data_IF_078365993804
#
_entry.id   IF_078365993804
#
_cell.length_a   1.000
_cell.length_b   1.000
_cell.length_c   1.000
_cell.angle_alpha   90.00
_cell.angle_beta   90.00
_cell.angle_gamma   90.00
#
_symmetry.space_group_name_H-M   'P 1'
#
loop_
_entity.id
_entity.type
_entity.pdbx_description
1 polymer ?
#
# COMPACT_ATOMS: atom_id res chain seq x y z
N UNK A 1 10.21 16.41 -1.18
CA UNK A 1 11.51 17.07 0.05
C UNK A 1 11.47 15.67 0.80
N UNK A 2 12.08 15.65 2.21
CA UNK A 2 11.85 14.58 3.32
C UNK A 2 10.52 14.59 3.80
N UNK A 3 10.34 16.19 4.07
CA UNK A 3 8.96 16.17 4.70
C UNK A 3 8.07 16.21 4.11
N UNK A 4 6.66 15.50 4.96
CA UNK A 4 5.52 15.84 4.20
C UNK A 4 5.26 14.60 3.24
N UNK A 5 6.33 13.17 3.14
CA UNK A 5 6.22 11.60 2.92
C UNK A 5 4.58 11.35 3.59
N UNK A 6 3.83 10.42 2.63
CA UNK A 6 2.83 9.55 3.18
C UNK A 6 3.38 8.35 3.38
N UNK A 7 3.75 7.79 2.57
CA UNK A 7 4.33 6.48 2.41
C UNK A 7 5.66 6.10 2.74
N UNK A 8 5.64 5.42 3.53
CA UNK A 8 7.19 4.82 4.07
C UNK A 8 7.91 4.29 2.69
N UNK A 9 9.06 4.42 3.02
CA UNK A 9 10.25 4.17 2.19
C UNK A 9 11.36 3.84 2.58
N UNK A 10 12.22 2.85 3.07
CA UNK A 10 13.28 2.17 3.14
C UNK A 10 14.24 1.95 2.06
N UNK A 11 15.33 2.05 1.83
CA UNK A 11 16.51 1.96 1.14
C UNK A 11 17.12 0.52 1.52
N UNK A 12 16.51 -0.52 1.45
CA UNK A 12 16.90 -1.73 1.19
C UNK A 12 16.22 -2.77 0.16
N UNK A 13 16.84 -4.04 0.50
CA UNK A 13 16.25 -5.08 -0.50
C UNK A 13 15.36 -6.07 0.17
N UNK A 14 15.39 -6.13 1.45
CA UNK A 14 14.76 -6.91 2.14
C UNK A 14 13.35 -6.72 2.26
N UNK A 15 13.22 -5.52 2.50
CA UNK A 15 12.19 -5.20 3.23
C UNK A 15 11.34 -3.70 2.12
N UNK A 16 10.92 -3.87 1.18
CA UNK A 16 10.50 -2.34 -0.04
C UNK A 16 8.82 -2.39 0.71
N UNK A 17 8.77 -1.44 1.30
CA UNK A 17 7.63 -0.73 2.11
C UNK A 17 7.24 0.34 0.86
N UNK A 18 5.78 0.60 0.46
CA UNK A 18 5.45 1.22 -0.45
C UNK A 18 3.96 1.27 -0.50
N UNK A 19 3.63 1.25 -1.29
CA UNK A 19 1.79 0.60 -2.33
C UNK A 19 2.12 -0.25 -3.15
N UNK A 20 1.43 -1.18 -3.27
CA UNK A 20 1.21 -2.19 -3.85
C UNK A 20 -0.09 -2.68 -4.22
N UNK A 21 -0.41 -3.10 -5.35
CA UNK A 21 -1.36 -3.94 -5.66
C UNK A 21 -1.64 -5.12 -6.01
N UNK A 22 -2.19 -6.18 -5.07
CA UNK A 22 -1.73 -7.96 -5.19
C UNK A 22 -3.27 -8.44 -5.42
N UNK A 23 -2.66 -9.04 -6.81
CA UNK A 23 -3.79 -9.82 -7.27
C UNK A 23 -3.70 -11.22 -6.96
N UNK A 24 -4.75 -12.31 -6.82
CA UNK A 24 -4.63 -13.49 -6.61
C UNK A 24 -6.55 -14.18 -6.99
N UNK A 25 -5.53 -15.13 -7.81
CA UNK A 25 -6.55 -15.93 -8.57
C UNK A 25 -6.58 -17.37 -7.61
N UNK A 26 -8.12 -17.17 -6.91
CA UNK A 26 -8.52 -18.01 -5.78
C UNK A 26 -8.75 -19.04 -6.03
N UNK A 27 -8.99 -19.81 -7.70
CA UNK A 27 -9.12 -21.28 -7.99
C UNK A 27 -7.84 -21.70 -8.34
N UNK A 28 -6.69 -21.24 -8.69
CA UNK A 28 -5.38 -22.07 -8.69
C UNK A 28 -4.36 -21.74 -7.65
N UNK A 29 -4.68 -20.68 -7.11
CA UNK A 29 -3.95 -19.93 -5.57
C UNK A 29 -2.93 -19.66 -5.65
N UNK A 30 -2.62 -19.31 -7.08
CA UNK A 30 -1.62 -18.33 -7.80
C UNK A 30 -2.07 -16.90 -7.21
N UNK A 31 -0.58 -16.41 -7.49
CA UNK A 31 -0.51 -14.60 -6.82
C UNK A 31 0.31 -13.74 -7.38
N UNK A 32 -0.18 -12.66 -7.77
CA UNK A 32 1.19 -11.71 -8.23
C UNK A 32 0.88 -9.72 -8.49
N UNK A 33 1.86 -9.35 -8.36
CA UNK A 33 1.76 -7.81 -8.50
C UNK A 33 1.12 -7.05 -9.28
N UNK A 34 0.49 -6.08 -9.62
CA UNK A 34 0.04 -5.11 -10.20
C UNK A 34 1.49 -4.60 -11.31
N UNK A 35 2.42 -4.47 -10.39
CA UNK A 35 3.47 -3.71 -10.78
C UNK A 35 5.23 -4.65 -10.50
N UNK A 36 4.75 -5.83 -10.63
CA UNK A 36 5.61 -7.31 -10.87
C UNK A 36 6.64 -6.95 -9.84
N UNK A 37 6.79 -6.04 -8.61
CA UNK A 37 7.27 -5.73 -7.48
C UNK A 37 6.14 -5.92 -6.43
N UNK A 38 6.16 -6.32 -5.62
CA UNK A 38 7.34 -6.76 -4.79
C UNK A 38 6.91 -9.07 -5.14
N UNK A 39 6.19 -9.26 -5.85
CA UNK A 39 5.91 -10.92 -6.08
C UNK A 39 6.80 -11.19 -6.81
N UNK A 40 7.08 -10.06 -8.12
CA UNK A 40 8.65 -10.64 -9.01
C UNK A 40 8.31 -11.83 -9.96
N UNK A 41 7.20 -12.15 -9.68
CA UNK A 41 7.00 -13.42 -10.93
C UNK A 41 8.35 -13.53 -12.11
N UNK A 42 8.53 -14.78 -12.89
CA UNK A 42 9.31 -14.65 -14.03
C UNK A 42 8.68 -14.05 -15.02
N UNK A 43 9.82 -13.17 -15.40
CA UNK A 43 10.29 -12.23 -16.72
C UNK A 43 9.36 -13.16 -17.93
N UNK A 44 9.74 -14.22 -18.30
CA UNK A 44 9.55 -15.20 -19.40
C UNK A 44 7.61 -14.84 -18.97
N UNK A 45 7.21 -15.29 -17.98
CA UNK A 45 5.48 -15.03 -18.03
C UNK A 45 5.19 -13.49 -18.03
N UNK A 46 5.59 -13.00 -17.48
CA UNK A 46 5.14 -11.72 -16.66
C UNK A 46 5.82 -10.77 -17.48
N UNK A 47 5.16 -9.40 -18.21
CA UNK A 47 5.23 -8.62 -19.19
C UNK A 47 4.60 -6.92 -18.76
N UNK A 48 5.06 -6.07 -18.27
CA UNK A 48 4.88 -5.03 -18.08
C UNK A 48 6.02 -3.87 -18.64
N UNK A 49 5.28 -2.88 -18.93
CA UNK A 49 5.22 -1.23 -19.13
C UNK A 49 4.83 -0.13 -18.04
N UNK A 50 6.07 0.76 -18.00
CA UNK A 50 5.54 1.65 -17.33
C UNK A 50 5.57 3.23 -17.93
N UNK A 51 3.88 3.59 -17.70
CA UNK A 51 4.70 5.31 -18.12
C UNK A 51 4.21 6.24 -16.76
N UNK A 52 5.34 7.15 -17.11
CA UNK A 52 5.36 8.27 -16.17
C UNK A 52 4.99 9.85 -16.88
N UNK A 53 3.64 10.07 -16.44
CA UNK A 53 3.55 11.62 -16.61
C UNK A 53 3.63 12.63 -15.96
N UNK A 54 3.25 14.09 -15.64
CA UNK A 54 4.13 14.79 -15.27
C UNK A 54 3.17 14.79 -13.95
N UNK A 55 1.78 14.21 -14.14
CA UNK A 55 1.23 14.45 -12.62
C UNK A 55 0.55 12.73 -12.64
N UNK A 56 0.93 11.88 -13.29
CA UNK A 56 0.52 10.33 -12.75
C UNK A 56 1.48 9.33 -13.43
N UNK A 57 1.62 7.88 -13.08
CA UNK A 57 2.40 6.97 -12.84
C UNK A 57 1.13 5.91 -13.71
N UNK A 58 1.02 5.71 -15.02
CA UNK A 58 0.46 4.19 -15.37
C UNK A 58 1.49 2.60 -15.77
N UNK A 59 0.97 1.83 -14.67
CA UNK A 59 1.66 0.70 -14.96
C UNK A 59 0.92 -0.15 -15.62
N UNK A 60 1.53 -0.47 -16.47
CA UNK A 60 0.39 -2.15 -17.62
C UNK A 60 0.96 -3.43 -17.58
N UNK A 61 -0.17 -4.66 -17.08
CA UNK A 61 0.88 -5.91 -16.85
C UNK A 61 0.35 -7.19 -17.47
N UNK A 62 0.92 -8.38 -17.90
CA UNK A 62 -0.07 -8.93 -18.70
C UNK A 62 0.91 -10.23 -17.82
N UNK A 63 -0.36 -10.83 -17.06
CA UNK A 63 0.15 -12.58 -16.45
C UNK A 63 -1.32 -13.20 -16.09
N UNK A 64 -0.69 -14.66 -16.58
CA UNK A 64 -1.69 -15.53 -16.56
C UNK A 64 -3.18 -15.33 -16.97
N UNK A 65 -3.16 -14.61 -18.76
CA UNK A 65 -3.93 -14.37 -18.90
C UNK A 65 -5.11 -12.94 -18.48
N UNK A 66 -4.20 -12.64 -17.99
CA UNK A 66 -5.24 -11.02 -16.96
C UNK A 66 -4.36 -10.21 -17.25
N UNK A 67 -4.88 -9.25 -17.83
CA UNK A 67 -4.41 -7.55 -18.03
C UNK A 67 -4.96 -6.81 -17.15
N UNK A 68 -3.78 -5.81 -16.92
CA UNK A 68 -3.98 -4.83 -15.64
C UNK A 68 -3.89 -3.93 -16.30
N UNK A 69 -4.55 -2.76 -15.64
CA UNK A 69 -3.85 -1.45 -15.82
C UNK A 69 -3.87 -0.41 -14.33
N UNK A 70 -2.57 -0.04 -13.86
CA UNK A 70 -2.95 0.28 -12.62
C UNK A 70 -2.42 1.84 -12.96
N UNK A 71 -2.84 2.80 -12.60
CA UNK A 71 -3.48 4.43 -12.67
C UNK A 71 -3.16 5.25 -11.45
N UNK A 72 -1.90 5.71 -11.27
CA UNK A 72 -1.71 6.24 -9.91
C UNK A 72 -1.57 8.26 -9.89
N UNK A 73 -2.28 8.75 -9.19
CA UNK A 73 -2.29 10.43 -9.58
C UNK A 73 -2.67 10.80 -8.41
N UNK A 74 -2.68 11.96 -7.91
CA UNK A 74 -2.57 13.18 -6.83
C UNK A 74 -3.48 13.46 -8.19
N UNK A 75 -4.98 14.44 -7.70
CA UNK A 75 -5.85 15.21 -8.35
C UNK A 75 -5.56 16.60 -8.08
N UNK A 76 -5.46 17.37 -8.84
CA UNK A 76 -5.50 19.11 -8.40
C UNK A 76 -6.26 19.79 -7.06
N UNK A 77 -5.55 19.79 -6.40
CA UNK A 77 -5.99 21.05 -4.94
C UNK A 77 -6.46 19.84 -4.13
N UNK A 78 -6.42 18.46 -4.36
CA UNK A 78 -6.71 17.44 -3.17
C UNK A 78 -5.52 16.74 -2.34
N UNK A 79 -5.52 16.61 -1.32
CA UNK A 79 -4.65 16.09 -0.17
C UNK A 79 -4.91 14.26 -0.14
N UNK A 80 -5.18 13.56 -1.44
CA UNK A 80 -5.18 12.36 -1.27
C UNK A 80 -4.57 11.84 -2.84
N UNK A 81 -4.29 10.48 -2.96
CA UNK A 81 -4.14 10.06 -3.74
C UNK A 81 -4.80 8.81 -4.58
N UNK A 82 -5.55 9.19 -5.65
CA UNK A 82 -5.95 8.04 -6.67
C UNK A 82 -5.00 6.46 -7.31
N UNK A 83 -5.70 5.12 -6.48
CA UNK A 83 -5.30 4.38 -7.55
C UNK A 83 -6.08 3.26 -8.04
N UNK A 84 -6.49 4.19 -9.43
CA UNK A 84 -7.22 3.47 -10.45
C UNK A 84 -6.46 2.38 -10.94
N UNK A 85 -7.46 1.21 -10.66
CA UNK A 85 -7.00 0.00 -11.24
C UNK A 85 -8.24 -0.81 -12.28
N UNK A 86 -7.71 -1.20 -13.91
CA UNK A 86 -8.74 -1.81 -14.62
C UNK A 86 -8.29 -3.60 -14.78
N UNK A 87 -8.53 -4.28 -14.24
CA UNK A 87 -8.21 -6.09 -14.57
C UNK A 87 -9.59 -6.28 -15.98
N UNK A 88 -8.58 -6.65 -17.08
CA UNK A 88 -9.27 -7.32 -18.41
C UNK A 88 -8.87 -8.79 -18.33
N UNK A 89 -9.77 -9.69 -17.94
CA UNK A 89 -9.19 -10.95 -18.23
C UNK A 89 -9.71 -11.57 -19.68
N UNK A 90 -8.30 -11.68 -20.45
CA UNK A 90 -8.41 -11.85 -22.10
C UNK A 90 -7.88 -13.59 -22.27
N UNK A 91 -8.32 -13.95 -21.06
CA UNK A 91 -8.75 -15.52 -21.32
C UNK A 91 -10.01 -16.21 -21.74
N UNK A 92 -10.29 -17.24 -22.28
CA UNK A 92 -12.11 -17.66 -22.91
C UNK A 92 -12.64 -18.05 -21.13
N UNK A 93 -11.21 -18.44 -19.94
CA UNK A 93 -12.04 -19.02 -18.91
C UNK A 93 -12.73 -18.00 -17.82
N UNK A 94 -13.68 -18.17 -17.29
CA UNK A 94 -14.04 -17.34 -15.82
C UNK A 94 -13.29 -17.12 -14.89
N UNK A 95 -12.74 -16.13 -14.30
CA UNK A 95 -11.80 -16.47 -13.38
C UNK A 95 -12.21 -15.44 -12.09
N UNK A 96 -11.69 -15.69 -11.41
CA UNK A 96 -12.18 -16.28 -9.29
C UNK A 96 -10.76 -15.03 -8.92
N UNK A 97 -11.02 -13.44 -8.83
CA UNK A 97 -9.79 -13.04 -8.40
C UNK A 97 -10.28 -12.20 -6.92
N UNK A 98 -9.15 -12.10 -6.22
CA UNK A 98 -9.22 -11.48 -4.87
C UNK A 98 -8.42 -10.15 -5.61
N UNK A 99 -8.52 -9.29 -5.11
CA UNK A 99 -7.96 -7.88 -5.41
C UNK A 99 -7.39 -7.27 -3.53
N UNK A 100 -6.53 -7.17 -3.64
CA UNK A 100 -5.77 -6.54 -2.04
C UNK A 100 -4.83 -5.50 -2.19
N UNK A 101 -4.95 -4.03 -2.10
CA UNK A 101 -4.17 -2.64 -1.96
C UNK A 101 -3.56 -2.61 -0.82
N UNK A 102 -2.57 -2.23 -0.76
CA UNK A 102 -1.47 -2.58 0.55
C UNK A 102 -0.58 -1.02 0.12
N UNK A 103 -0.41 -0.60 1.48
CA UNK A 103 -0.23 0.70 1.97
C UNK A 103 0.74 0.74 2.95
N UNK A 104 1.53 1.24 3.29
CA UNK A 104 2.93 1.60 4.36
C UNK A 104 2.90 3.44 4.66
N UNK A 105 2.06 3.40 6.13
CA UNK A 105 1.98 5.07 5.75
C UNK A 105 3.22 5.14 7.06
N UNK A 106 3.67 6.38 7.12
CA UNK A 106 4.71 6.77 7.75
C UNK A 106 4.11 7.19 8.84
N UNK A 107 4.87 7.04 10.28
CA UNK A 107 4.23 7.04 11.26
C UNK A 107 4.52 8.97 11.48
N UNK A 108 5.72 9.36 11.33
CA UNK A 108 6.25 10.90 11.73
C UNK A 108 6.21 11.62 9.90
N UNK A 109 5.93 12.58 9.67
CA UNK A 109 6.52 13.02 8.66
C UNK A 109 7.79 14.01 8.00
N UNK A 110 8.46 13.34 9.00
CA UNK A 110 10.06 13.75 8.63
C UNK A 110 10.61 11.88 7.92
N UNK A 111 11.10 12.03 7.48
CA UNK A 111 11.73 10.82 6.97
C UNK A 111 12.51 10.46 7.65
N UNK A 112 13.95 11.27 8.49
CA UNK A 112 14.83 11.33 9.19
C UNK A 112 14.28 10.06 10.83
N UNK A 113 13.04 10.67 11.16
CA UNK A 113 12.94 10.42 12.55
C UNK A 113 11.99 9.21 12.01
N UNK A 114 11.35 8.62 10.80
CA UNK A 114 10.40 7.39 10.41
C UNK A 114 11.63 6.47 10.96
N UNK A 115 12.83 6.85 9.76
CA UNK A 115 13.67 5.79 9.98
C UNK A 115 14.39 5.50 11.36
N UNK A 116 15.43 6.67 12.18
CA UNK A 116 15.99 6.69 13.03
C UNK A 116 14.88 6.03 14.62
N UNK A 117 13.98 6.86 14.84
CA UNK A 117 12.94 6.44 15.93
C UNK A 117 11.65 4.67 15.22
N UNK A 118 12.02 4.34 14.68
CA UNK A 118 11.38 2.88 14.22
C UNK A 118 10.59 2.17 15.79
N UNK A 119 10.88 1.96 16.28
CA UNK A 119 10.66 1.52 17.90
C UNK A 119 9.92 2.18 18.06
N UNK A 120 10.19 3.37 18.59
CA UNK A 120 9.00 4.53 19.08
C UNK A 120 7.90 4.42 18.21
N UNK A 121 8.04 4.79 16.82
CA UNK A 121 7.00 4.44 16.14
C UNK A 121 6.07 3.15 16.02
N UNK A 122 6.24 2.39 16.45
CA UNK A 122 5.50 1.22 16.94
C UNK A 122 4.84 1.22 17.89
N UNK A 123 5.17 2.25 18.91
CA UNK A 123 4.22 2.79 19.63
C UNK A 123 3.03 3.45 19.97
N UNK A 124 3.52 4.17 18.91
CA UNK A 124 2.44 5.46 18.32
C UNK A 124 1.64 5.63 17.55
N UNK A 125 1.62 5.07 16.64
CA UNK A 125 0.35 4.17 15.39
C UNK A 125 -0.37 3.05 15.91
N UNK A 126 -1.61 3.41 15.63
CA UNK A 126 -2.88 2.59 15.88
C UNK A 126 -3.70 2.33 14.69
N UNK A 127 -4.03 1.22 14.18
CA UNK A 127 -5.05 1.09 13.03
C UNK A 127 -6.08 0.34 13.20
N UNK A 128 -7.23 1.54 12.63
CA UNK A 128 -8.51 0.88 12.96
C UNK A 128 -9.05 0.43 11.56
N UNK A 129 -10.56 -0.21 11.45
CA UNK A 129 -11.32 -0.21 10.60
C UNK A 129 -12.32 0.40 10.50
N UNK A 130 -12.71 1.59 9.71
CA UNK A 130 -13.81 2.08 10.13
C UNK A 130 -14.71 2.69 8.93
N UNK A 131 -16.20 2.71 8.71
CA UNK A 131 -16.85 3.39 7.62
C UNK A 131 -15.79 2.82 6.46
N UNK A 132 -15.74 1.19 6.19
CA UNK A 132 -15.47 0.53 4.99
C UNK A 132 -13.64 1.01 4.46
N UNK A 133 -13.26 1.43 5.46
CA UNK A 133 -11.14 1.78 5.30
C UNK A 133 -10.79 1.81 6.55
N UNK A 134 -9.82 1.34 6.39
CA UNK A 134 -8.51 1.65 7.29
C UNK A 134 -8.02 3.01 7.65
N UNK A 135 -7.48 2.89 8.78
CA UNK A 135 -7.57 4.29 9.56
C UNK A 135 -6.38 4.30 10.21
N UNK A 136 -5.25 4.60 9.75
CA UNK A 136 -3.80 5.07 10.71
C UNK A 136 -3.62 6.11 11.66
N UNK A 137 -3.61 6.36 12.71
CA UNK A 137 -3.85 7.31 13.78
C UNK A 137 -2.42 7.16 14.36
N UNK A 138 -1.71 8.09 14.62
CA UNK A 138 -0.53 8.47 15.10
C UNK A 138 -0.49 9.38 16.11
N UNK A 139 -0.45 8.93 17.52
CA UNK A 139 -0.33 9.93 18.51
C UNK A 139 1.05 10.03 19.13
N UNK A 140 1.50 11.18 19.45
CA UNK A 140 2.64 11.70 20.26
C UNK A 140 3.18 12.17 19.12
N UNK A 141 3.42 12.56 17.55
CA UNK A 141 4.11 12.80 17.36
C UNK A 141 4.99 13.93 17.32
N UNK A 142 6.56 14.15 17.58
CA UNK A 142 7.67 15.12 18.59
C UNK A 142 7.45 15.87 17.05
N UNK A 143 7.80 15.34 15.71
CA UNK A 143 8.34 16.12 14.49
C UNK A 143 7.22 17.90 14.47
N UNK A 144 6.21 17.55 15.49
CA UNK A 144 5.52 18.16 15.17
C UNK A 144 4.88 20.10 16.49
N UNK A 145 6.12 19.04 17.47
CA UNK A 145 6.05 19.79 18.80
C UNK A 145 6.94 21.10 18.47
N UNK A 146 6.60 22.39 18.57
CA UNK A 146 7.38 23.42 19.07
C UNK A 146 7.87 23.85 20.21
N UNK A 147 8.89 24.42 20.56
CA UNK A 147 9.64 25.04 21.49
C UNK A 147 8.29 25.10 23.01
N UNK A 148 8.79 24.38 24.12
CA UNK A 148 7.11 24.71 25.05
C UNK A 148 6.19 23.88 24.59
N UNK A 149 5.98 23.20 23.84
CA UNK A 149 5.15 21.98 23.50
C UNK A 149 4.84 20.77 24.29
N UNK A 150 3.80 20.74 24.28
CA UNK A 150 3.66 18.92 24.97
C UNK A 150 3.12 17.46 23.88
N UNK A 151 3.36 16.67 24.17
CA UNK A 151 2.40 15.33 23.51
C UNK A 151 0.72 15.50 23.38
N UNK A 152 0.36 16.22 24.15
CA UNK A 152 -0.87 16.36 24.49
C UNK A 152 -1.56 17.06 23.59
N UNK A 153 -0.59 18.57 23.48
CA UNK A 153 -0.96 19.87 22.35
C UNK A 153 -1.34 19.30 21.15
N UNK A 154 -1.12 18.46 20.71
CA UNK A 154 -0.98 17.85 19.40
C UNK A 154 -1.93 17.18 19.13
N UNK A 155 -2.75 17.10 17.53
CA UNK A 155 -4.26 16.37 17.10
C UNK A 155 -2.92 15.29 16.52
N UNK A 156 -3.90 13.90 16.92
CA UNK A 156 -3.37 13.10 16.23
C UNK A 156 -3.55 13.03 14.62
N UNK A 157 -2.80 12.26 13.90
CA UNK A 157 -2.28 12.79 12.92
C UNK A 157 -3.04 11.58 11.93
N UNK A 158 -4.11 11.08 11.00
CA UNK A 158 -4.85 10.32 10.71
C UNK A 158 -4.53 9.99 9.25
N UNK A 159 -4.36 8.94 8.53
CA UNK A 159 -4.02 8.32 7.43
C UNK A 159 -5.10 7.62 6.84
N UNK A 160 -5.25 7.48 5.70
CA UNK A 160 -6.65 6.46 5.31
C UNK A 160 -6.31 5.95 4.18
N UNK A 161 -6.75 4.68 3.93
CA UNK A 161 -6.56 4.11 2.80
C UNK A 161 -8.12 3.34 2.87
N UNK A 162 -8.46 3.36 1.64
CA UNK A 162 -10.38 2.38 1.16
C UNK A 162 -10.42 2.60 -0.09
N UNK A 163 -11.41 1.90 -0.25
CA UNK A 163 -11.84 1.38 -1.21
C UNK A 163 -12.97 2.48 -1.71
N UNK A 164 -13.11 2.94 -2.85
CA UNK A 164 -14.44 3.84 -3.55
C UNK A 164 -15.00 3.08 -4.47
N UNK A 165 -16.63 2.33 -4.38
CA UNK A 165 -17.87 1.91 -5.22
C UNK A 165 -17.79 0.50 -4.87
N UNK A 166 -17.24 -0.01 -3.61
CA UNK A 166 -17.18 -1.20 -3.70
C UNK A 166 -17.20 -1.75 -2.30
N UNK A 167 -17.55 -2.68 -1.15
CA UNK A 167 -17.25 -3.21 -0.24
C UNK A 167 -15.98 -3.73 0.11
N UNK A 168 -15.24 -3.21 1.21
CA UNK A 168 -14.47 -4.26 1.52
C UNK A 168 -14.23 -5.33 2.29
N UNK A 169 -14.09 -6.53 1.84
CA UNK A 169 -14.42 -8.18 2.04
C UNK A 169 -13.75 -8.79 3.28
N UNK A 170 -12.73 -7.95 3.75
CA UNK A 170 -11.12 -8.09 4.49
C UNK A 170 -10.58 -6.93 4.70
N UNK A 171 -9.81 -6.94 5.78
CA UNK A 171 -8.06 -5.85 5.89
C UNK A 171 -7.63 -6.62 7.18
N UNK A 172 -6.26 -6.17 6.67
CA UNK A 172 -5.53 -6.58 7.68
C UNK A 172 -4.66 -4.95 8.03
N UNK A 173 -4.22 -4.72 9.34
CA UNK A 173 -3.71 -3.52 9.90
C UNK A 173 -2.73 -3.57 10.01
N UNK A 174 -2.34 -5.12 10.62
CA UNK A 174 -0.88 -5.65 10.84
C UNK A 174 0.29 -6.08 9.81
N UNK A 175 0.86 -5.44 9.86
CA UNK A 175 2.03 -5.83 8.65
C UNK A 175 2.62 -7.04 8.85
N UNK A 176 2.97 -7.39 9.99
CA UNK A 176 3.62 -8.74 10.52
C UNK A 176 2.78 -9.80 10.11
N UNK A 177 1.41 -9.28 10.49
CA UNK A 177 0.72 -10.35 10.31
C UNK A 177 0.30 -10.50 8.69
N UNK A 178 0.43 -9.68 7.82
CA UNK A 178 -0.01 -9.47 6.47
C UNK A 178 1.37 -10.30 5.29
N UNK A 179 2.79 -10.08 6.18
CA UNK A 179 3.93 -9.97 5.69
C UNK A 179 4.92 -11.22 6.33
N UNK A 180 4.17 -12.46 6.76
CA UNK A 180 5.12 -13.44 7.44
C UNK A 180 6.47 -13.38 7.13
N UNK A 181 7.28 -13.12 8.55
CA UNK A 181 8.68 -13.16 7.76
C UNK A 181 9.17 -14.44 7.48
N UNK A 182 8.00 -15.64 7.84
CA UNK A 182 8.61 -16.87 7.78
C UNK A 182 7.37 -17.85 6.68
N UNK A 183 6.73 -16.67 6.26
CA UNK A 183 5.98 -17.91 4.91
C UNK A 183 5.24 -16.88 3.72
N UNK A 184 6.14 -16.82 3.16
CA UNK A 184 5.49 -16.32 1.75
C UNK A 184 3.68 -17.45 0.96
N UNK A 185 3.41 -17.79 2.30
CA UNK A 185 2.20 -18.96 1.72
C UNK A 185 1.06 -18.21 2.58
N UNK A 186 1.54 -16.65 3.13
CA UNK A 186 -0.09 -16.52 3.96
C UNK A 186 -0.94 -15.94 2.88
N UNK A 187 -1.41 -16.24 1.94
CA UNK A 187 -2.24 -15.69 0.67
C UNK A 187 -3.39 -17.00 0.94
N UNK A 188 -3.58 -18.43 1.87
CA UNK A 188 -3.85 -19.58 2.59
C UNK A 188 -5.13 -19.62 2.54
N UNK A 189 -5.69 -18.58 3.83
CA UNK A 189 -6.57 -18.68 4.67
C UNK A 189 -6.83 -17.00 4.89
N UNK A 190 -7.28 -16.47 3.80
CA UNK A 190 -8.41 -15.13 3.94
C UNK A 190 -9.50 -15.26 3.01
#
# INVERSE_FOLDING_TARGET
GANGRILRYVFNNFDQPGRYIYIRDNDSKDYWSASWQPVGKSLDTYKSECHHGISYTKIMADYSDIHTEALYYVPLNKTYEVWNLKVTNNGSVKRNLTLTGYAEFTNNSNYEQDQVNLQYSLFISRTSFVENRIRQTVHGNLDVLGAGETVDDKRPIDRIFGLAGADVSSYCGDKEVFISVNNISLFTDI
#
